data_IF_289126786817
#
_entry.id   IF_289126786817
#
_cell.length_a   1.000
_cell.length_b   1.000
_cell.length_c   1.000
_cell.angle_alpha   90.00
_cell.angle_beta   90.00
_cell.angle_gamma   90.00
#
_symmetry.space_group_name_H-M   'P 1'
#
loop_
_entity.id
_entity.type
_entity.pdbx_description
1 polymer ?
#
# COMPACT_ATOMS: atom_id res chain seq x y z
N UNK A 1 10.22 24.10 -10.29
CA UNK A 1 9.34 23.01 -9.81
C UNK A 1 9.82 22.82 -8.32
N UNK A 2 8.29 22.60 -7.90
CA UNK A 2 8.26 22.77 -6.34
C UNK A 2 8.66 21.74 -5.51
N UNK A 3 9.80 21.87 -4.24
CA UNK A 3 10.07 20.48 -4.13
C UNK A 3 8.63 20.29 -3.32
N UNK A 4 7.63 20.23 -2.54
CA UNK A 4 6.56 19.42 -2.90
C UNK A 4 5.70 18.99 -3.54
N UNK A 5 5.89 19.43 -4.77
CA UNK A 5 5.44 18.19 -5.66
C UNK A 5 6.19 17.31 -6.29
N UNK A 6 8.04 17.31 -6.23
CA UNK A 6 8.65 16.17 -6.12
C UNK A 6 8.81 15.03 -4.70
N UNK A 7 8.58 15.84 -3.78
CA UNK A 7 8.69 15.17 -2.26
C UNK A 7 7.04 14.09 -2.87
N UNK A 8 5.78 14.61 -2.45
CA UNK A 8 4.70 14.00 -3.10
C UNK A 8 5.00 12.70 -4.48
N UNK A 9 5.27 13.19 -5.69
CA UNK A 9 5.74 12.32 -6.65
C UNK A 9 6.62 11.20 -5.94
N UNK A 10 7.43 11.54 -5.41
CA UNK A 10 8.46 10.68 -4.93
C UNK A 10 7.98 9.63 -3.73
N UNK A 11 6.98 10.33 -2.76
CA UNK A 11 6.22 9.38 -1.34
C UNK A 11 5.39 8.43 -2.31
N UNK A 12 4.48 8.84 -3.64
CA UNK A 12 3.42 8.24 -4.50
C UNK A 12 4.43 7.05 -4.47
N UNK A 13 5.59 6.80 -5.51
CA UNK A 13 5.79 6.18 -6.66
C UNK A 13 6.89 4.96 -5.62
N UNK A 14 6.96 5.09 -4.27
CA UNK A 14 7.59 4.63 -3.25
C UNK A 14 6.76 4.02 -2.49
N UNK A 15 5.10 4.06 -2.33
CA UNK A 15 3.99 3.61 -1.48
C UNK A 15 3.68 1.94 -2.88
N UNK A 16 3.67 2.88 -4.11
CA UNK A 16 3.26 2.09 -4.74
C UNK A 16 3.94 1.12 -5.16
N UNK A 17 5.63 1.12 -4.99
CA UNK A 17 6.73 0.28 -4.96
C UNK A 17 6.46 -0.71 -3.79
N UNK A 18 5.92 -0.73 -2.78
CA UNK A 18 5.89 -1.17 -1.56
C UNK A 18 4.91 -1.70 -2.20
N UNK A 19 3.67 -1.19 -2.07
CA UNK A 19 2.21 -1.95 -2.96
C UNK A 19 2.51 -2.80 -3.71
N UNK A 20 3.16 -3.12 -4.57
CA UNK A 20 3.21 -3.80 -5.40
C UNK A 20 4.24 -5.07 -4.73
N UNK A 21 5.35 -4.70 -4.39
CA UNK A 21 5.97 -6.03 -3.28
C UNK A 21 4.97 -6.54 -2.49
N UNK A 22 4.46 -5.54 -1.91
CA UNK A 22 3.29 -6.58 -1.04
C UNK A 22 2.68 -7.42 -1.40
N UNK A 23 1.92 -7.27 -2.83
CA UNK A 23 1.23 -7.97 -3.98
C UNK A 23 1.96 -8.93 -4.58
N UNK A 24 3.31 -9.06 -4.71
CA UNK A 24 4.34 -10.25 -5.16
C UNK A 24 4.33 -11.41 -3.83
N UNK A 25 4.67 -10.68 -2.17
CA UNK A 25 4.41 -11.34 -1.47
C UNK A 25 3.56 -11.39 -0.12
N UNK A 26 2.40 -11.10 -1.17
CA UNK A 26 1.26 -12.21 -0.68
C UNK A 26 1.06 -13.21 -0.18
N UNK A 27 0.69 -13.16 1.25
CA UNK A 27 0.43 -14.51 2.32
C UNK A 27 1.83 -14.46 3.01
N UNK A 28 2.62 -13.24 3.16
CA UNK A 28 3.44 -13.60 3.88
C UNK A 28 3.35 -12.36 5.49
N UNK A 29 3.64 -12.80 7.18
CA UNK A 29 3.01 -11.96 8.00
C UNK A 29 3.31 -10.65 8.32
N UNK A 30 4.64 -10.18 7.06
CA UNK A 30 5.43 -9.05 6.87
C UNK A 30 4.43 -8.00 5.43
N UNK A 31 4.28 -8.90 4.69
CA UNK A 31 4.01 -7.93 3.41
C UNK A 31 3.47 -6.73 3.39
N UNK A 32 2.38 -6.49 4.48
CA UNK A 32 1.53 -5.46 5.16
C UNK A 32 2.61 -4.46 5.47
N UNK A 33 3.01 -4.54 6.19
CA UNK A 33 4.05 -3.58 7.16
C UNK A 33 4.77 -2.85 6.55
N UNK A 34 5.77 -3.16 5.56
CA UNK A 34 6.31 -2.07 4.90
C UNK A 34 5.34 -0.96 3.88
N UNK A 35 4.48 -1.67 3.52
CA UNK A 35 3.99 -0.50 2.46
C UNK A 35 2.88 0.15 3.80
N UNK A 36 2.33 -0.42 4.62
CA UNK A 36 1.91 0.53 5.94
C UNK A 36 2.87 1.44 6.50
N UNK A 37 3.91 1.24 6.49
CA UNK A 37 5.13 1.85 6.94
C UNK A 37 5.32 2.94 6.83
N UNK A 38 5.34 2.98 4.94
CA UNK A 38 5.73 3.62 3.88
C UNK A 38 4.48 5.14 3.73
N UNK A 39 3.31 4.78 3.76
CA UNK A 39 2.28 5.32 3.32
C UNK A 39 1.93 5.90 4.94
N UNK A 40 2.18 5.43 6.03
CA UNK A 40 2.33 6.35 7.29
C UNK A 40 3.35 7.44 6.89
N UNK A 41 4.53 7.27 6.94
CA UNK A 41 5.63 7.89 6.86
C UNK A 41 5.35 9.34 5.82
N UNK A 42 5.10 8.77 4.63
CA UNK A 42 4.18 9.80 3.76
C UNK A 42 3.25 10.79 4.04
N UNK A 43 2.11 10.16 5.40
CA UNK A 43 1.60 11.32 5.62
C UNK A 43 2.12 12.18 6.62
N UNK A 44 3.15 11.56 7.54
CA UNK A 44 3.90 12.31 8.72
C UNK A 44 4.64 13.12 8.08
N UNK A 45 5.16 13.25 6.79
CA UNK A 45 6.12 14.33 6.43
C UNK A 45 5.26 15.17 5.59
N UNK A 46 3.85 15.25 5.54
CA UNK A 46 2.82 15.64 4.55
C UNK A 46 3.18 15.07 2.99
N UNK A 47 3.80 14.43 3.00
CA UNK A 47 3.54 14.26 1.40
C UNK A 47 2.29 13.73 0.55
N UNK A 48 1.81 13.35 1.51
CA UNK A 48 0.18 12.96 1.23
C UNK A 48 -0.86 13.65 1.73
N UNK A 49 -2.32 13.55 1.29
CA UNK A 49 -3.04 14.25 1.96
C UNK A 49 -4.01 13.02 2.82
N UNK A 50 -4.89 13.18 4.09
CA UNK A 50 -5.77 12.39 4.88
C UNK A 50 -6.55 11.62 3.95
N UNK A 51 -7.11 11.85 2.67
CA UNK A 51 -7.68 11.60 2.02
C UNK A 51 -6.90 10.49 0.80
N UNK A 52 -5.95 10.98 0.22
CA UNK A 52 -4.84 9.52 0.07
C UNK A 52 -4.07 8.36 0.87
N UNK A 53 -4.04 8.64 2.39
CA UNK A 53 -3.54 7.91 3.36
C UNK A 53 -4.95 7.02 3.45
N UNK A 54 -5.87 7.20 3.57
CA UNK A 54 -7.42 6.72 3.79
C UNK A 54 -7.60 5.75 2.28
N UNK A 55 -7.60 6.35 0.99
CA UNK A 55 -7.48 5.68 0.02
C UNK A 55 -6.16 4.53 -0.45
N UNK A 56 -5.37 4.54 0.00
CA UNK A 56 -3.80 3.77 0.28
C UNK A 56 -4.60 2.63 1.33
N UNK A 57 -4.52 2.75 2.37
CA UNK A 57 -5.52 2.18 3.46
C UNK A 57 -6.46 1.08 2.51
N UNK A 58 -7.69 1.54 2.38
CA UNK A 58 -8.66 0.68 1.47
C UNK A 58 -7.84 0.14 0.29
N UNK A 59 -7.26 0.49 -0.86
CA UNK A 59 -6.14 -0.63 -1.30
C UNK A 59 -5.79 -1.71 -0.70
N UNK A 60 -5.24 -1.86 0.05
CA UNK A 60 -4.24 -2.47 0.65
C UNK A 60 -5.94 -3.78 1.41
N UNK A 61 -6.47 -3.14 1.83
CA UNK A 61 -7.54 -4.17 2.30
C UNK A 61 -8.45 -5.09 0.93
N UNK A 62 -8.84 -3.69 0.54
CA UNK A 62 -9.33 -4.93 -0.66
C UNK A 62 -8.31 -5.83 -1.49
N UNK A 63 -6.73 -5.78 -1.22
CA UNK A 63 -5.87 -6.77 -1.90
C UNK A 63 -5.85 -7.90 -0.76
N UNK A 64 -6.19 -7.51 0.48
CA UNK A 64 -6.19 -8.97 1.67
C UNK A 64 -7.69 -9.82 1.31
N UNK A 65 -8.63 -8.86 0.53
CA UNK A 65 -10.21 -9.65 0.84
C UNK A 65 -10.26 -10.15 -0.73
N UNK A 66 -9.73 -9.93 -1.39
CA UNK A 66 -9.44 -10.06 -2.97
C UNK A 66 -8.36 -11.38 -2.97
N UNK A 67 -7.06 -11.22 -2.32
CA UNK A 67 -6.38 -12.62 -2.16
C UNK A 67 -7.01 -13.59 -1.23
N UNK A 68 -8.05 -13.66 -0.21
CA UNK A 68 -8.35 -13.98 0.46
C UNK A 68 -9.74 -15.09 0.21
N UNK A 69 -10.24 -14.13 -0.97
CA UNK A 69 -11.41 -14.62 -1.55
C UNK A 69 -10.82 -15.34 -2.89
N UNK A 70 -9.98 -15.26 -2.97
CA UNK A 70 -9.20 -16.40 -4.34
C UNK A 70 -8.66 -17.53 -3.53
N UNK A 71 -7.80 -17.63 -2.30
CA UNK A 71 -7.59 -18.66 -1.54
C UNK A 71 -8.82 -19.44 -0.83
N UNK A 72 -9.66 -19.06 -0.59
CA UNK A 72 -10.84 -19.59 -0.18
C UNK A 72 -11.42 -20.36 -1.30
N UNK A 73 -11.24 -20.01 -2.56
CA UNK A 73 -11.59 -20.97 -4.11
C UNK A 73 -10.58 -22.23 -4.37
N UNK A 74 -9.56 -21.63 -4.05
CA UNK A 74 -8.22 -22.67 -4.23
C UNK A 74 -8.36 -24.15 -2.88
N UNK A 75 -9.26 -23.40 -1.81
CA UNK A 75 -9.35 -25.03 -0.91
C UNK A 75 -10.47 -25.91 -1.18
N UNK A 76 -11.11 -25.56 -2.11
CA UNK A 76 -12.49 -26.52 -2.25
C UNK A 76 -12.38 -27.25 -3.86
N UNK A 77 -10.75 -27.89 -3.77
CA UNK A 77 -10.68 -28.65 -4.38
C UNK A 77 -10.33 -30.07 -4.21
#
# INVERSE_FOLDING_TARGET
>A
MNIQQRDHQTAVTWIEGEISNMIRDLGKPNASAAATSCITLAFMLRAIDDSEHRHYRARIDQIYASYNASASKGAAA
#
